data_IF_108691185730
#
_entry.id   IF_108691185730
#
_cell.length_a   1.000
_cell.length_b   1.000
_cell.length_c   1.000
_cell.angle_alpha   90.00
_cell.angle_beta   90.00
_cell.angle_gamma   90.00
#
_symmetry.space_group_name_H-M   'P 1'
#
loop_
_entity.id
_entity.type
_entity.pdbx_description
1 polymer ?
#
# COMPACT_ATOMS: atom_id res chain seq x y z
N UNK A 1 14.18 -32.71 -6.92
CA UNK A 1 13.41 -31.68 -5.92
C UNK A 1 13.49 -30.49 -5.79
N UNK A 2 13.37 -29.48 -6.83
CA UNK A 2 13.46 -27.89 -6.27
C UNK A 2 13.56 -27.67 -5.15
N UNK A 3 14.41 -27.27 -4.45
CA UNK A 3 14.56 -26.19 -3.09
C UNK A 3 14.16 -25.08 -4.19
N UNK A 4 12.95 -24.44 -3.84
CA UNK A 4 12.54 -23.07 -4.05
C UNK A 4 12.91 -22.38 -2.94
N UNK A 5 14.56 -21.72 -2.81
CA UNK A 5 14.33 -20.70 -2.42
C UNK A 5 13.24 -19.84 -1.79
N UNK A 6 12.43 -19.89 -0.61
CA UNK A 6 11.82 -18.89 -0.71
C UNK A 6 12.50 -17.81 -0.05
N UNK A 7 13.60 -17.03 -0.94
CA UNK A 7 13.52 -15.72 -1.33
C UNK A 7 12.49 -15.19 -0.59
N UNK A 8 12.45 -14.04 0.22
CA UNK A 8 10.71 -13.82 0.70
C UNK A 8 10.63 -12.57 -0.13
N UNK A 9 9.94 -12.35 -0.80
CA UNK A 9 10.03 -11.37 -1.93
C UNK A 9 10.68 -9.90 -1.55
N UNK A 10 11.64 -9.78 -2.30
CA UNK A 10 12.55 -8.51 -1.72
C UNK A 10 11.46 -7.14 -1.60
N UNK A 11 11.37 -6.58 -0.78
CA UNK A 11 10.40 -5.69 0.31
C UNK A 11 9.40 -4.84 -0.84
N UNK A 12 10.75 -4.17 -2.09
CA UNK A 12 10.21 -3.39 -3.32
C UNK A 12 9.17 -3.99 -3.51
N UNK A 13 8.87 -5.45 -3.79
CA UNK A 13 7.59 -6.08 -4.77
C UNK A 13 6.63 -6.09 -3.83
N UNK A 14 6.80 -6.10 -2.58
CA UNK A 14 5.31 -6.40 -1.90
C UNK A 14 4.59 -4.63 -2.32
N UNK A 15 5.46 -3.66 -1.67
CA UNK A 15 4.75 -2.74 -1.94
C UNK A 15 4.30 -2.10 -3.47
N UNK A 16 5.21 -2.79 -4.90
CA UNK A 16 4.46 -2.67 -5.83
C UNK A 16 2.99 -3.45 -5.75
N UNK A 17 3.12 -4.57 -5.29
CA UNK A 17 1.95 -5.08 -5.37
C UNK A 17 0.43 -4.30 -4.46
N UNK A 18 0.43 -4.02 -3.46
CA UNK A 18 -0.23 -3.38 -3.01
C UNK A 18 -0.51 -1.83 -3.17
N UNK A 19 0.45 -0.99 -4.13
CA UNK A 19 0.19 0.28 -4.79
C UNK A 19 -0.63 0.01 -5.97
N UNK A 20 -0.29 -1.45 -6.69
CA UNK A 20 -1.38 -1.82 -7.93
C UNK A 20 -2.77 -1.99 -7.05
N UNK A 21 -3.55 -2.77 -6.13
CA UNK A 21 -4.28 -2.96 -5.09
C UNK A 21 -4.96 -2.06 -4.89
N UNK A 22 -4.64 -0.71 -4.59
CA UNK A 22 -4.75 0.42 -3.99
C UNK A 22 -5.53 1.25 -4.78
N UNK A 23 -4.32 1.57 -6.05
CA UNK A 23 -5.44 2.11 -7.50
C UNK A 23 -6.33 1.44 -7.97
N UNK A 24 -6.87 0.25 -7.98
CA UNK A 24 -7.91 -0.66 -8.13
C UNK A 24 -8.75 -0.15 -7.44
N UNK A 25 -8.75 -0.39 -6.25
CA UNK A 25 -9.78 -0.57 -4.97
C UNK A 25 -10.46 1.14 -5.22
N UNK A 26 -9.45 2.05 -5.25
CA UNK A 26 -9.99 3.68 -4.83
C UNK A 26 -10.57 3.56 -6.54
N UNK A 27 -9.47 3.22 -7.45
CA UNK A 27 -10.70 3.68 -9.01
C UNK A 27 -11.62 3.05 -8.67
N UNK A 28 -12.09 2.15 -8.16
CA UNK A 28 -13.80 1.64 -8.05
C UNK A 28 -14.48 2.45 -7.23
N UNK A 29 -13.64 3.62 -6.39
CA UNK A 29 -14.66 4.55 -5.66
C UNK A 29 -14.59 3.95 -3.72
N UNK A 30 -13.94 2.74 -3.65
CA UNK A 30 -13.18 2.72 -1.93
C UNK A 30 -12.34 3.86 -1.22
N UNK A 31 -12.52 4.52 -0.45
CA UNK A 31 -12.05 5.14 0.50
C UNK A 31 -10.68 4.50 0.60
N UNK A 32 -9.58 5.04 0.69
CA UNK A 32 -8.36 4.98 1.00
C UNK A 32 -8.19 3.89 1.95
N UNK A 33 -8.99 5.12 2.72
CA UNK A 33 -8.09 4.29 4.52
C UNK A 33 -9.07 2.58 5.05
N UNK A 34 -10.10 2.20 4.36
CA UNK A 34 -10.68 1.32 4.39
C UNK A 34 -10.01 -0.26 3.66
N UNK A 35 -8.91 0.72 2.23
CA UNK A 35 -8.03 -0.22 1.62
C UNK A 35 -6.84 -0.37 2.05
N UNK A 36 -6.09 0.65 3.03
CA UNK A 36 -5.22 0.53 3.82
C UNK A 36 -4.96 -0.58 5.31
N UNK A 37 -6.34 -0.66 5.68
CA UNK A 37 -6.61 -1.33 6.73
C UNK A 37 -7.29 -2.64 6.38
N UNK A 38 -6.99 -3.30 5.04
CA UNK A 38 -7.72 -4.62 4.51
C UNK A 38 -6.73 -5.57 4.89
N UNK A 39 -7.30 -6.39 5.17
CA UNK A 39 -5.93 -7.45 5.92
C UNK A 39 -5.01 -7.75 5.20
N UNK A 40 -4.99 -7.88 3.18
CA UNK A 40 -4.11 -8.67 2.37
C UNK A 40 -3.36 -6.83 2.25
N UNK A 41 -3.34 -5.81 2.65
CA UNK A 41 -2.57 -4.81 2.50
C UNK A 41 -1.72 -4.39 4.07
N UNK A 42 -2.73 -4.74 5.07
CA UNK A 42 -1.98 -4.95 6.80
C UNK A 42 -0.74 -6.11 6.50
N UNK A 43 -1.02 -7.45 5.84
CA UNK A 43 -0.16 -8.77 5.81
C UNK A 43 1.18 -8.43 5.19
N UNK A 44 0.97 -7.03 4.53
CA UNK A 44 1.78 -7.32 3.47
C UNK A 44 2.88 -6.22 3.28
N UNK A 45 2.39 -5.19 4.08
CA UNK A 45 3.29 -3.76 4.93
C UNK A 45 3.62 -3.89 5.67
N UNK A 46 5.23 -3.72 5.66
CA UNK A 46 5.90 -3.35 6.95
C UNK A 46 6.20 -1.88 7.98
N UNK A 47 6.67 -2.05 8.66
CA UNK A 47 6.98 -0.52 9.51
C UNK A 47 7.62 -0.10 8.43
N UNK A 48 6.98 1.18 7.78
CA UNK A 48 7.34 2.02 6.64
C UNK A 48 7.79 1.58 5.26
N UNK A 49 6.34 0.89 5.18
CA UNK A 49 5.81 0.50 3.46
C UNK A 49 4.44 1.35 3.58
N UNK A 50 4.25 1.38 4.39
CA UNK A 50 2.79 2.41 4.53
C UNK A 50 3.41 4.14 3.92
N UNK A 51 4.70 4.66 4.31
CA UNK A 51 4.78 5.60 3.71
C UNK A 51 5.27 5.63 2.47
N UNK A 52 6.21 4.50 1.98
CA UNK A 52 6.65 4.31 0.73
C UNK A 52 5.54 4.33 0.00
N UNK A 53 4.16 3.61 0.62
CA UNK A 53 3.09 3.13 -0.81
C UNK A 53 2.27 4.65 -1.22
N UNK A 54 2.12 5.19 0.25
CA UNK A 54 1.29 6.74 0.15
C UNK A 54 2.10 7.87 -0.96
N UNK A 55 3.36 7.83 -0.78
CA UNK A 55 4.43 8.57 -1.28
C UNK A 55 4.69 8.33 -2.94
N UNK A 56 4.23 7.39 -2.82
CA UNK A 56 3.99 6.57 -4.91
C UNK A 56 3.26 7.26 -5.34
N UNK A 57 3.78 8.15 -6.52
CA UNK A 57 3.45 9.26 -7.44
C UNK A 57 1.92 8.66 -7.97
N UNK A 58 1.91 7.90 -8.19
CA UNK A 58 0.29 6.98 -9.27
C UNK A 58 -0.33 7.15 -7.56
N UNK A 59 -0.27 6.56 -6.22
CA UNK A 59 -1.32 6.87 -5.35
C UNK A 59 -1.72 7.96 -5.27
N UNK A 60 -0.33 9.02 -5.26
CA UNK A 60 -0.61 10.39 -4.93
C UNK A 60 -1.93 11.54 -5.79
N UNK A 61 -1.32 10.76 -7.25
CA UNK A 61 -2.13 11.13 -8.22
C UNK A 61 -3.69 10.98 -8.73
N UNK A 62 -3.96 9.32 -8.23
CA UNK A 62 -5.47 8.86 -7.62
C UNK A 62 -6.22 9.52 -6.90
N UNK A 63 -5.45 9.21 -5.46
CA UNK A 63 -5.87 9.43 -4.31
C UNK A 63 -5.83 11.56 -4.49
N UNK A 64 -5.12 11.81 -4.39
CA UNK A 64 -4.72 13.23 -4.12
C UNK A 64 -4.12 13.88 -2.97
N UNK A 65 -3.10 14.68 -2.43
CA UNK A 65 -2.10 15.11 -1.75
C UNK A 65 -2.92 15.04 -0.43
N UNK A 66 -4.27 15.45 -0.58
CA UNK A 66 -4.97 15.79 0.76
C UNK A 66 -5.60 14.81 1.50
N UNK A 67 -5.87 13.83 1.00
CA UNK A 67 -6.48 12.50 1.47
C UNK A 67 -5.26 11.64 1.92
N UNK A 68 -4.27 11.62 1.20
CA UNK A 68 -2.59 11.25 1.54
C UNK A 68 -2.28 11.91 3.10
N UNK A 69 -2.52 13.44 3.23
CA UNK A 69 -1.99 13.86 3.71
C UNK A 69 -2.98 13.29 5.60
N UNK A 70 -4.02 13.42 5.27
CA UNK A 70 -5.33 12.89 6.33
C UNK A 70 -4.63 11.49 6.68
N UNK A 71 -4.59 10.41 5.85
CA UNK A 71 -4.13 9.00 6.14
C UNK A 71 -2.70 8.94 6.89
N UNK A 72 -1.64 9.98 6.68
CA UNK A 72 -0.89 10.25 7.25
C UNK A 72 -1.03 10.00 8.96
N UNK A 73 -1.34 11.33 9.10
CA UNK A 73 -1.83 11.98 10.48
C UNK A 73 -2.82 10.53 11.55
N UNK A 74 -3.58 9.52 10.28
CA UNK A 74 -4.50 8.66 11.03
C UNK A 74 -3.14 7.06 11.23
N UNK A 75 -2.15 7.28 10.80
CA UNK A 75 -1.52 6.05 11.13
C UNK A 75 -0.20 6.36 11.79
N UNK A 76 -0.29 7.97 11.79
CA UNK A 76 0.86 8.04 13.08
C UNK A 76 0.40 8.79 14.21
N UNK A 77 -0.98 7.92 14.79
CA UNK A 77 -1.43 8.38 15.97
C UNK A 77 -2.30 6.99 16.74
#
# INVERSE_FOLDING_TARGET
MSEQDIIPPSPQHRDAEVVQHVLREVGTGRPLHDVMEDSYVVERLDEGSHDRVLDHPEVTEAVGADIIAEMRRLLDN
#
